data_IF_949080958461
#
_entry.id   IF_949080958461
#
_cell.length_a   1.000
_cell.length_b   1.000
_cell.length_c   1.000
_cell.angle_alpha   90.00
_cell.angle_beta   90.00
_cell.angle_gamma   90.00
#
_symmetry.space_group_name_H-M   'P 1'
#
loop_
_entity.id
_entity.type
_entity.pdbx_description
1 polymer ?
#
# COMPACT_ATOMS: atom_id res chain seq x y z
N UNK A 1 -6.26 -12.25 4.88
CA UNK A 1 -5.96 -12.08 3.29
C UNK A 1 -5.95 -10.65 2.55
N UNK A 2 -6.68 -10.89 1.56
CA UNK A 2 -6.70 -9.78 0.78
C UNK A 2 -8.13 -8.64 1.35
N UNK A 3 -8.77 -9.32 1.44
CA UNK A 3 -10.06 -8.10 2.27
C UNK A 3 -9.99 -8.07 3.58
N UNK A 4 -8.38 -8.36 4.29
CA UNK A 4 -8.13 -7.66 5.52
C UNK A 4 -7.13 -6.66 5.47
N UNK A 5 -6.65 -6.36 4.20
CA UNK A 5 -5.64 -5.40 4.07
C UNK A 5 -4.02 -6.06 3.63
N UNK A 6 -4.60 -7.54 3.55
CA UNK A 6 -2.75 -8.02 3.32
C UNK A 6 -2.57 -9.32 2.32
N UNK A 7 -2.25 -8.64 1.47
CA UNK A 7 -1.62 -9.00 0.07
C UNK A 7 -1.24 -10.25 0.25
N UNK A 8 -0.85 -11.05 -0.74
CA UNK A 8 -0.31 -12.91 -1.11
C UNK A 8 0.90 -12.82 -0.40
N UNK A 9 2.18 -11.56 -0.32
CA UNK A 9 3.06 -11.73 -0.01
C UNK A 9 2.82 -12.34 1.70
N UNK A 10 1.84 -11.66 2.06
CA UNK A 10 2.00 -11.83 3.43
C UNK A 10 2.13 -11.01 4.87
N UNK A 11 2.66 -11.24 5.52
CA UNK A 11 3.42 -10.72 6.59
C UNK A 11 4.72 -11.65 7.34
N UNK A 12 5.86 -10.52 7.05
CA UNK A 12 6.80 -11.59 7.64
C UNK A 12 8.10 -11.04 8.64
N UNK A 13 8.43 -11.14 9.29
CA UNK A 13 9.28 -10.77 10.05
C UNK A 13 10.99 -11.29 10.37
N UNK A 14 11.60 -10.69 10.45
CA UNK A 14 12.92 -10.60 10.57
C UNK A 14 13.83 -10.16 11.77
N UNK A 15 14.09 -11.17 12.81
CA UNK A 15 14.96 -10.79 14.10
C UNK A 15 16.41 -10.60 13.92
N UNK A 16 17.29 -9.39 14.22
CA UNK A 16 18.85 -9.31 14.26
C UNK A 16 18.96 -9.43 15.89
N UNK A 17 20.30 -10.47 15.33
CA UNK A 17 20.58 -10.46 17.09
C UNK A 17 22.18 -9.76 16.66
N UNK A 18 22.79 -8.51 17.23
CA UNK A 18 24.31 -8.11 17.09
C UNK A 18 24.68 -7.99 19.15
N UNK A 19 25.49 -8.25 19.04
CA UNK A 19 26.12 -7.92 20.68
C UNK A 19 25.02 -8.94 22.04
N UNK A 20 24.32 -9.63 21.36
CA UNK A 20 22.89 -9.59 22.72
C UNK A 20 21.78 -9.57 22.50
N UNK A 21 21.96 -7.87 21.40
CA UNK A 21 20.79 -7.27 21.29
C UNK A 21 20.20 -7.51 20.16
N UNK A 22 18.82 -7.71 20.36
CA UNK A 22 17.96 -8.19 19.53
C UNK A 22 17.12 -6.45 19.05
N UNK A 23 16.58 -6.56 17.90
CA UNK A 23 15.99 -5.94 17.09
C UNK A 23 15.11 -6.88 15.95
N UNK A 24 13.97 -6.14 15.60
CA UNK A 24 13.09 -6.79 14.47
C UNK A 24 12.75 -5.91 13.08
N UNK A 25 12.14 -6.76 11.97
CA UNK A 25 11.72 -5.78 10.92
C UNK A 25 10.30 -6.71 10.61
N UNK A 26 9.98 -5.99 10.65
CA UNK A 26 8.20 -6.65 10.21
C UNK A 26 7.81 -6.23 8.93
N UNK A 27 7.29 -6.88 7.84
CA UNK A 27 7.48 -6.71 6.45
C UNK A 27 6.22 -7.05 5.85
N UNK A 28 4.59 -6.51 5.97
CA UNK A 28 4.05 -6.60 5.64
C UNK A 28 3.59 -6.30 4.36
N UNK A 29 3.07 -6.91 3.37
CA UNK A 29 2.72 -7.05 2.28
C UNK A 29 0.86 -6.42 1.90
N UNK A 30 0.88 -4.77 2.50
CA UNK A 30 0.16 -4.01 2.25
C UNK A 30 0.45 -2.62 2.06
N UNK A 31 -0.39 -2.07 1.46
CA UNK A 31 -0.32 -0.76 1.16
C UNK A 31 -0.17 0.28 2.26
N UNK A 32 -0.77 0.63 3.37
CA UNK A 32 -0.39 1.41 4.61
C UNK A 32 -1.05 0.56 5.42
N UNK A 33 -0.67 1.21 6.47
CA UNK A 33 -1.53 0.59 8.29
C UNK A 33 -1.94 2.09 8.46
N UNK A 34 -2.65 1.36 9.85
CA UNK A 34 -3.64 2.38 10.44
C UNK A 34 -2.33 2.10 11.76
N UNK A 35 -1.94 4.04 11.82
CA UNK A 35 -1.45 4.58 12.82
C UNK A 35 -1.03 3.61 14.41
N UNK A 36 -2.02 2.84 14.77
CA UNK A 36 -2.14 2.28 15.93
C UNK A 36 -1.52 0.88 15.93
N UNK A 37 -1.18 0.50 14.63
CA UNK A 37 -0.79 -0.95 14.69
C UNK A 37 0.99 -1.07 14.89
N UNK A 38 1.32 0.38 14.74
CA UNK A 38 3.12 0.29 14.91
C UNK A 38 3.13 0.13 16.50
N UNK A 39 2.23 0.63 17.16
CA UNK A 39 2.00 0.47 18.87
C UNK A 39 2.05 -0.94 19.28
N UNK A 40 1.01 -1.51 18.28
CA UNK A 40 0.64 -2.92 18.70
C UNK A 40 1.85 -3.87 18.55
N UNK A 41 2.50 -3.52 17.44
CA UNK A 41 3.89 -4.26 16.94
C UNK A 41 4.87 -4.68 18.20
N UNK A 42 5.09 -2.96 18.29
CA UNK A 42 6.02 -2.93 19.39
C UNK A 42 5.86 -3.30 20.58
N UNK A 43 4.83 -3.12 21.08
CA UNK A 43 4.65 -3.95 22.48
C UNK A 43 5.24 -5.36 22.21
N UNK A 44 4.42 -6.09 21.32
CA UNK A 44 4.79 -7.35 21.13
C UNK A 44 5.82 -7.62 20.50
N UNK A 45 6.76 -6.94 20.13
CA UNK A 45 7.86 -7.06 20.03
C UNK A 45 9.05 -7.19 20.98
N UNK A 46 8.76 -5.95 22.12
CA UNK A 46 9.31 -6.09 23.40
C UNK A 46 9.13 -7.19 24.35
N UNK A 47 7.72 -7.65 24.23
CA UNK A 47 7.12 -9.39 25.07
C UNK A 47 8.29 -10.51 24.67
N UNK A 48 8.96 -9.68 23.06
CA UNK A 48 9.82 -11.52 22.56
C UNK A 48 11.28 -10.46 23.00
N UNK A 49 11.52 -9.91 23.44
CA UNK A 49 13.00 -9.41 23.99
C UNK A 49 13.42 -8.61 22.91
N UNK A 50 12.97 -7.88 22.24
CA UNK A 50 13.53 -6.98 21.18
C UNK A 50 13.49 -5.82 21.26
N UNK A 51 14.59 -5.06 21.56
CA UNK A 51 14.38 -3.78 21.86
C UNK A 51 14.01 -2.45 21.44
N UNK A 52 13.89 -3.13 19.80
CA UNK A 52 13.38 -1.67 18.67
C UNK A 52 12.13 -3.04 17.81
N UNK A 53 11.51 -2.26 16.97
CA UNK A 53 11.29 -3.13 15.35
C UNK A 53 10.63 -1.68 14.84
N UNK A 54 10.79 -2.51 13.33
CA UNK A 54 9.91 -1.26 12.39
C UNK A 54 9.20 -1.97 11.54
N UNK A 55 8.01 -1.62 11.48
CA UNK A 55 7.04 -2.21 10.39
C UNK A 55 6.97 -1.55 9.07
N UNK A 56 7.17 -2.01 8.08
CA UNK A 56 7.60 -1.72 6.63
C UNK A 56 6.16 -2.67 5.60
N UNK A 57 5.91 -1.12 4.93
CA UNK A 57 4.82 -2.07 3.66
C UNK A 57 5.22 -1.61 2.31
N UNK A 58 4.83 -2.80 1.89
CA UNK A 58 5.53 -2.98 0.27
C UNK A 58 4.88 -2.15 -0.86
N UNK A 59 3.49 -1.74 -0.24
CA UNK A 59 2.41 -1.73 -1.82
C UNK A 59 2.55 -2.24 -2.53
N UNK A 60 2.32 -3.73 -2.72
CA UNK A 60 2.50 -4.50 -4.29
C UNK A 60 1.65 -4.07 -5.04
N UNK A 61 0.52 -3.24 -4.77
CA UNK A 61 -0.93 -2.80 -5.74
C UNK A 61 -1.71 -4.43 -5.49
N UNK A 62 -1.38 -5.61 -4.89
CA UNK A 62 -2.31 -6.80 -5.12
C UNK A 62 -3.43 -6.68 -4.46
N UNK A 63 -3.87 -5.67 -3.00
CA UNK A 63 -4.36 -5.51 -1.82
C UNK A 63 -5.45 -3.99 -2.76
N UNK A 64 -5.21 -3.25 -3.97
CA UNK A 64 -5.73 -2.28 -4.54
C UNK A 64 -7.23 -2.50 -5.19
N UNK A 65 -8.20 -1.98 -5.23
CA UNK A 65 -9.46 -2.03 -5.76
C UNK A 65 -9.85 -3.42 -5.55
N UNK A 66 -9.81 -3.44 -4.53
CA UNK A 66 -10.31 -5.38 -4.11
C UNK A 66 -11.85 -4.86 -3.24
N UNK A 67 -12.22 -3.61 -2.95
CA UNK A 67 -13.49 -3.25 -2.48
C UNK A 67 -14.10 -2.24 -3.40
N UNK A 68 -15.32 -2.60 -3.96
CA UNK A 68 -16.38 -1.93 -4.80
C UNK A 68 -16.51 -0.21 -3.88
N UNK A 69 -15.87 0.62 -4.08
CA UNK A 69 -16.01 2.08 -3.53
C UNK A 69 -15.10 2.55 -2.14
N UNK A 70 -15.16 3.90 -1.53
CA UNK A 70 -14.46 4.29 -0.69
C UNK A 70 -12.65 4.48 -1.42
N UNK A 71 -11.77 3.91 -0.54
CA UNK A 71 -10.35 3.37 -0.95
C UNK A 71 -10.33 2.60 -1.70
N UNK A 72 -10.77 1.34 -1.78
CA UNK A 72 -10.71 0.63 -2.85
C UNK A 72 -9.59 -0.72 -2.39
N UNK A 73 -9.20 -0.20 -0.87
CA UNK A 73 -8.55 -1.15 -0.27
C UNK A 73 -8.72 -0.86 1.05
N UNK A 74 -8.39 -1.76 2.30
CA UNK A 74 -8.03 -2.10 3.84
C UNK A 74 -6.40 -1.79 4.05
N UNK A 75 -6.23 -0.43 4.81
CA UNK A 75 -5.27 -0.28 5.27
C UNK A 75 -5.13 -1.54 6.12
N UNK A 76 -3.42 -2.25 6.71
CA UNK A 76 -3.18 -3.08 7.81
C UNK A 76 -3.95 -2.61 9.07
N UNK A 77 -4.56 -3.39 9.66
CA UNK A 77 -5.37 -2.97 11.15
C UNK A 77 -7.06 -2.54 10.64
N UNK A 78 -6.96 -2.01 9.30
CA UNK A 78 -8.60 -1.23 9.60
C UNK A 78 -10.06 -2.66 9.79
N UNK A 79 -9.80 -3.46 8.91
CA UNK A 79 -10.36 -4.85 8.92
C UNK A 79 -10.25 -5.33 9.34
N UNK A 80 -8.42 -6.27 9.77
CA UNK A 80 -7.88 -7.47 10.78
C UNK A 80 -7.92 -6.80 12.15
N UNK A 81 -8.56 -7.46 13.33
CA UNK A 81 -9.06 -7.24 14.45
C UNK A 81 -7.49 -7.12 15.18
N UNK A 82 -7.29 -6.28 16.53
CA UNK A 82 -6.24 -6.04 17.36
C UNK A 82 -5.99 -7.46 17.74
N UNK A 83 -6.37 -8.52 18.54
CA UNK A 83 -6.02 -9.27 19.18
C UNK A 83 -5.63 -10.22 17.47
N UNK A 84 -6.36 -10.47 16.66
CA UNK A 84 -5.32 -11.20 15.26
C UNK A 84 -4.48 -10.49 14.96
N UNK A 85 -4.26 -9.06 14.82
CA UNK A 85 -2.68 -8.71 14.89
C UNK A 85 -1.94 -8.90 16.10
N UNK A 86 -1.96 -9.01 16.90
CA UNK A 86 -1.13 -9.58 18.21
C UNK A 86 -0.89 -10.54 17.85
N UNK A 87 -2.09 -11.76 17.63
CA UNK A 87 -1.70 -13.01 17.80
C UNK A 87 -0.39 -13.61 16.40
N UNK A 88 -0.45 -12.58 15.51
CA UNK A 88 0.36 -12.93 14.38
C UNK A 88 2.07 -12.07 14.19
N UNK A 89 1.80 -10.92 15.11
CA UNK A 89 3.01 -10.59 15.59
C UNK A 89 3.82 -11.25 16.49
N UNK A 90 3.17 -12.03 17.40
CA UNK A 90 3.90 -12.93 18.57
C UNK A 90 4.42 -14.05 17.60
N UNK A 91 3.40 -14.68 16.77
CA UNK A 91 4.13 -16.26 16.46
C UNK A 91 4.97 -16.19 15.27
N UNK A 92 5.31 -14.96 14.71
CA UNK A 92 6.11 -14.01 13.76
C UNK A 92 7.30 -14.12 14.65
N UNK A 93 7.52 -12.99 15.62
CA UNK A 93 8.02 -13.15 16.51
C UNK A 93 9.26 -14.28 17.11
N UNK A 94 7.99 -15.09 17.55
CA UNK A 94 8.61 -16.46 18.41
C UNK A 94 9.59 -17.14 17.11
N UNK A 95 8.33 -17.38 16.27
CA UNK A 95 9.43 -18.50 14.96
C UNK A 95 10.70 -17.60 14.51
N UNK A 96 10.83 -16.58 14.14
CA UNK A 96 12.20 -15.48 13.69
C UNK A 96 13.09 -16.02 14.83
N UNK A 97 12.77 -15.76 16.00
CA UNK A 97 13.62 -15.90 17.02
C UNK A 97 14.31 -17.69 17.28
N UNK A 98 13.26 -18.04 17.08
CA UNK A 98 13.75 -19.68 17.33
C UNK A 98 14.72 -20.45 15.82
N UNK A 99 14.99 -19.36 15.20
CA UNK A 99 15.74 -19.55 14.08
C UNK A 99 16.90 -18.60 13.76
N UNK A 100 16.93 -17.96 15.38
CA UNK A 100 18.28 -17.45 14.99
C UNK A 100 19.66 -18.23 14.61
N UNK A 101 20.31 -17.74 14.04
CA UNK A 101 21.81 -18.41 13.66
C UNK A 101 22.56 -17.03 13.17
N UNK A 102 24.26 -17.78 13.63
CA UNK A 102 25.19 -16.98 12.44
C UNK A 102 25.09 -16.32 11.05
N UNK A 103 25.04 -15.12 10.75
CA UNK A 103 24.85 -15.21 9.68
C UNK A 103 25.52 -13.62 9.28
N UNK A 104 25.95 -13.62 8.17
CA UNK A 104 26.78 -12.63 7.19
C UNK A 104 25.15 -11.84 5.97
N UNK A 105 25.77 -10.42 6.46
CA UNK A 105 24.97 -9.65 5.61
C UNK A 105 25.40 -9.00 4.48
N UNK A 106 24.98 -9.44 2.94
CA UNK A 106 25.96 -9.03 1.73
C UNK A 106 25.01 -8.25 0.84
N UNK A 107 24.97 -7.04 0.33
CA UNK A 107 24.51 -6.27 -0.23
C UNK A 107 25.11 -6.39 -1.75
N UNK A 108 24.21 -5.99 -2.43
CA UNK A 108 24.14 -6.38 -4.12
C UNK A 108 23.03 -5.26 -4.96
N UNK A 109 23.90 -4.13 -5.63
CA UNK A 109 22.85 -3.78 -6.62
C UNK A 109 23.31 -4.00 -7.77
N UNK A 110 21.88 -4.00 -8.34
CA UNK A 110 21.28 -4.23 -10.13
C UNK A 110 20.40 -3.22 -10.67
N UNK A 111 20.94 -2.91 -12.01
CA UNK A 111 20.83 -2.66 -12.95
C UNK A 111 19.08 -2.90 -14.06
N UNK A 112 18.03 -2.82 -13.75
CA UNK A 112 17.14 -3.39 -14.69
C UNK A 112 16.81 -2.31 -15.80
N UNK A 113 17.18 -2.41 -16.64
CA UNK A 113 16.56 -1.17 -18.12
C UNK A 113 15.43 -1.82 -18.73
N UNK A 114 15.19 -0.96 -19.25
CA UNK A 114 13.86 -1.15 -20.31
C UNK A 114 12.42 -1.37 -19.31
N UNK A 115 12.54 -1.56 -18.14
CA UNK A 115 11.29 -1.89 -17.50
C UNK A 115 10.04 -0.82 -17.91
N UNK A 116 9.09 -1.51 -18.58
CA UNK A 116 7.84 -1.14 -18.71
C UNK A 116 7.26 -0.44 -17.52
N UNK A 117 7.00 0.73 -16.78
CA UNK A 117 6.30 1.46 -15.58
C UNK A 117 4.67 1.49 -15.98
N UNK A 118 4.20 1.79 -17.80
CA UNK A 118 2.84 1.92 -17.21
C UNK A 118 3.09 1.35 -18.86
N UNK A 119 3.44 0.95 -19.37
CA UNK A 119 3.15 0.57 -21.31
C UNK A 119 2.47 1.52 -21.91
N UNK A 120 2.10 0.75 -23.01
CA UNK A 120 0.91 1.76 -23.96
C UNK A 120 -0.28 2.13 -23.31
N UNK A 121 -0.28 2.18 -22.01
CA UNK A 121 -1.89 2.66 -21.10
C UNK A 121 -1.79 4.41 -20.79
N UNK A 122 -0.28 4.94 -21.03
CA UNK A 122 -0.45 6.25 -20.84
C UNK A 122 -0.63 6.62 -22.01
N UNK A 123 -0.44 6.42 -23.33
CA UNK A 123 -1.15 6.71 -24.52
C UNK A 123 -2.18 7.07 -24.69
N UNK A 124 -3.22 5.78 -24.18
CA UNK A 124 -4.30 5.44 -24.17
C UNK A 124 -5.11 6.91 -23.06
N UNK A 125 -5.00 6.97 -22.01
CA UNK A 125 -5.20 7.88 -21.06
C UNK A 125 -5.00 8.96 -21.87
N UNK A 126 -4.03 9.66 -21.83
CA UNK A 126 -3.47 10.50 -22.44
C UNK A 126 -4.62 11.65 -23.60
N UNK A 127 -5.23 10.19 -24.91
CA UNK A 127 -5.89 10.85 -25.85
C UNK A 127 -7.44 10.78 -24.72
N UNK A 128 -7.75 9.78 -24.22
CA UNK A 128 -9.02 10.44 -23.39
C UNK A 128 -9.01 11.61 -22.64
N UNK A 129 -8.39 11.83 -22.21
CA UNK A 129 -7.85 13.75 -21.54
C UNK A 129 -7.89 15.12 -22.33
N UNK A 130 -7.30 14.14 -22.94
CA UNK A 130 -7.45 15.44 -24.80
C UNK A 130 -8.73 15.72 -25.26
N UNK A 131 -9.49 14.94 -25.64
CA UNK A 131 -10.78 14.14 -26.04
C UNK A 131 -11.77 14.80 -24.95
N UNK A 132 -11.91 14.35 -23.75
CA UNK A 132 -12.43 15.33 -22.87
C UNK A 132 -12.47 16.78 -22.67
N UNK A 133 -10.85 17.53 -22.70
CA UNK A 133 -10.84 18.70 -22.93
C UNK A 133 -11.23 19.45 -23.73
N UNK A 134 -11.37 18.86 -25.38
CA UNK A 134 -11.90 19.35 -26.39
C UNK A 134 -13.64 19.29 -26.68
N UNK A 135 -13.77 18.82 -25.69
CA UNK A 135 -15.14 18.31 -25.66
C UNK A 135 -15.92 19.59 -24.58
N UNK A 136 -14.79 19.55 -23.53
CA UNK A 136 -15.40 20.43 -22.42
C UNK A 136 -15.46 21.79 -23.21
N UNK A 137 -14.58 22.27 -23.89
CA UNK A 137 -14.20 23.42 -24.74
C UNK A 137 -15.30 24.37 -25.67
N UNK A 138 -15.80 23.20 -26.11
CA UNK A 138 -16.46 22.89 -27.35
C UNK A 138 -18.10 23.22 -26.25
N UNK A 139 -18.47 22.95 -25.67
CA UNK A 139 -19.88 22.57 -24.86
C UNK A 139 -19.91 23.79 -23.97
N UNK A 140 -18.68 24.65 -23.30
CA UNK A 140 -18.39 25.37 -23.21
C UNK A 140 -18.83 26.73 -23.79
N UNK A 141 -18.10 26.72 -25.05
CA UNK A 141 -18.43 27.83 -25.88
C UNK A 141 -19.91 28.00 -26.67
N UNK A 142 -20.50 26.98 -26.98
CA UNK A 142 -21.81 26.26 -27.61
C UNK A 142 -22.99 26.81 -26.68
N UNK A 143 -22.39 26.03 -25.51
CA UNK A 143 -23.67 26.42 -24.15
C UNK A 143 -24.56 27.79 -24.17
N UNK A 144 -23.54 29.16 -23.70
CA UNK A 144 -23.79 30.45 -23.79
C UNK A 144 -24.75 31.05 -24.92
N UNK A 145 -23.92 30.30 -26.54
CA UNK A 145 -24.34 30.46 -27.91
C UNK A 145 -25.90 30.19 -27.88
N UNK A 146 -26.12 29.01 -27.93
CA UNK A 146 -27.85 28.59 -27.44
C UNK A 146 -28.19 29.02 -26.59
N UNK A 147 -27.86 29.61 -25.50
CA UNK A 147 -29.10 30.28 -24.67
C UNK A 147 -29.29 31.56 -24.87
N UNK A 148 -28.47 32.57 -25.84
CA UNK A 148 -28.70 33.36 -26.02
C UNK A 148 -29.46 33.41 -27.73
N UNK A 149 -29.10 32.54 -28.32
CA UNK A 149 -30.73 32.01 -29.58
C UNK A 149 -31.97 31.88 -28.81
N UNK A 150 -32.09 31.14 -27.95
CA UNK A 150 -33.14 30.80 -27.87
C UNK A 150 -33.83 31.88 -26.99
N UNK A 151 -33.00 32.73 -26.06
CA UNK A 151 -33.64 33.84 -25.53
C UNK A 151 -34.06 34.80 -26.72
N UNK A 152 -33.61 35.27 -27.48
CA UNK A 152 -34.52 35.56 -28.70
C UNK A 152 -35.52 35.25 -29.83
N UNK A 153 -35.66 34.18 -29.48
CA UNK A 153 -36.20 33.31 -30.16
C UNK A 153 -37.98 33.23 -29.03
N UNK A 154 -37.66 33.81 -27.93
CA UNK A 154 -38.70 33.87 -26.83
C UNK A 154 -39.36 35.47 -26.68
N UNK A 155 -38.41 36.48 -27.54
CA UNK A 155 -38.75 37.99 -26.89
C UNK A 155 -39.59 38.09 -28.55
#
# INVERSE_FOLDING_TARGET
GPSDGIGAGGVSCIVFEVDGVRTSLVLADANNAMPWVRGVLQQVARENGCVDTELCTTDTHMVNAVSLGGRGYHPLGEAISTERLKTLFDELHKRAASDLSDAEAAHKSVTIENVKVFSDFLDVVSQAVSFGVRAYRVAALAAPLLSIGLATLLL
#
